data_IF_305103674273
#
_entry.id   IF_305103674273
#
_cell.length_a   1.000
_cell.length_b   1.000
_cell.length_c   1.000
_cell.angle_alpha   90.00
_cell.angle_beta   90.00
_cell.angle_gamma   90.00
#
_symmetry.space_group_name_H-M   'P 1'
#
loop_
_entity.id
_entity.type
_entity.pdbx_description
1 polymer ?
#
# COMPACT_ATOMS: atom_id res chain seq x y z
N UNK A 1 -9.53 15.78 -20.32
CA UNK A 1 -10.25 14.27 -20.25
C UNK A 1 -8.84 13.25 -19.10
N UNK A 2 -9.20 13.21 -17.67
CA UNK A 2 -8.09 12.91 -17.40
C UNK A 2 -8.14 11.49 -17.09
N UNK A 3 -7.37 11.10 -17.67
CA UNK A 3 -6.56 9.31 -17.69
C UNK A 3 -7.00 8.87 -16.40
N UNK A 4 -7.53 7.92 -16.17
CA UNK A 4 -7.81 7.24 -14.49
C UNK A 4 -6.30 6.44 -14.92
N UNK A 5 -5.45 6.37 -13.97
CA UNK A 5 -3.98 5.47 -13.66
C UNK A 5 -3.93 4.53 -13.36
N UNK A 6 -3.39 3.36 -14.00
CA UNK A 6 -3.51 2.17 -13.52
C UNK A 6 -2.37 2.17 -12.54
N UNK A 7 -2.74 1.28 -11.45
CA UNK A 7 -1.63 1.22 -10.06
C UNK A 7 -0.64 0.11 -10.30
N UNK A 8 0.89 0.61 -11.17
CA UNK A 8 1.91 0.02 -11.21
C UNK A 8 2.48 0.20 -10.05
N UNK A 9 3.67 -0.53 -10.16
CA UNK A 9 4.84 -0.40 -9.04
C UNK A 9 5.46 0.73 -9.19
N UNK A 10 5.67 1.71 -10.30
CA UNK A 10 5.90 3.02 -10.63
C UNK A 10 5.01 4.37 -10.49
N UNK A 11 3.93 3.40 -10.80
CA UNK A 11 3.01 4.66 -9.98
C UNK A 11 2.83 4.93 -8.44
N UNK A 12 2.87 3.49 -7.76
CA UNK A 12 2.91 3.83 -6.06
C UNK A 12 4.57 4.18 -5.41
N UNK A 13 5.18 3.69 -5.94
CA UNK A 13 6.50 4.08 -5.51
C UNK A 13 6.91 6.11 -6.07
N UNK A 14 5.94 6.70 -6.99
CA UNK A 14 6.46 7.96 -7.33
C UNK A 14 5.40 8.62 -6.41
N UNK A 15 4.45 8.20 -6.23
CA UNK A 15 3.37 8.50 -4.71
C UNK A 15 4.53 9.08 -3.89
N UNK A 16 4.92 8.11 -3.37
CA UNK A 16 5.74 7.61 -1.59
C UNK A 16 7.12 8.58 -2.03
N UNK A 17 7.44 8.59 -2.96
CA UNK A 17 8.29 9.72 -3.19
C UNK A 17 8.54 11.16 -3.34
N UNK A 18 7.16 11.61 -3.31
CA UNK A 18 6.65 12.57 -4.03
C UNK A 18 7.21 13.01 -5.37
N UNK A 19 6.84 12.74 -6.39
CA UNK A 19 7.24 12.80 -7.59
C UNK A 19 6.11 12.94 -8.27
N UNK A 20 6.28 13.78 -9.70
CA UNK A 20 5.18 13.91 -10.34
C UNK A 20 4.59 12.76 -11.22
N UNK A 21 3.30 12.99 -11.34
CA UNK A 21 3.02 11.96 -12.04
C UNK A 21 1.62 12.73 -12.50
N UNK A 22 2.21 12.36 -14.29
CA UNK A 22 1.59 13.51 -15.16
C UNK A 22 0.96 12.75 -16.40
N UNK A 23 -0.05 13.20 -17.52
CA UNK A 23 0.00 12.73 -17.70
C UNK A 23 1.15 12.91 -19.46
N UNK A 24 0.44 11.76 -20.32
CA UNK A 24 1.65 12.05 -22.07
C UNK A 24 1.51 13.30 -22.10
N UNK A 25 0.10 14.36 -22.14
CA UNK A 25 -0.25 14.90 -23.04
C UNK A 25 1.16 16.19 -22.74
N UNK A 26 1.60 16.37 -21.72
CA UNK A 26 2.84 16.87 -21.10
C UNK A 26 3.65 17.04 -22.08
N UNK A 27 4.23 15.56 -22.37
CA UNK A 27 4.83 15.32 -23.15
C UNK A 27 4.90 16.33 -24.70
N UNK A 28 3.50 15.75 -24.78
CA UNK A 28 3.35 16.35 -26.25
C UNK A 28 3.02 17.95 -26.33
N UNK A 29 2.71 18.32 -25.54
CA UNK A 29 2.77 20.15 -25.29
C UNK A 29 4.10 20.51 -25.12
N UNK A 30 5.16 19.49 -24.83
CA UNK A 30 6.17 20.38 -24.59
C UNK A 30 6.80 20.38 -26.24
N UNK A 31 6.33 19.42 -26.50
CA UNK A 31 7.42 18.66 -27.82
C UNK A 31 6.52 20.27 -28.65
N UNK A 32 5.19 20.46 -28.73
CA UNK A 32 4.29 21.25 -29.60
C UNK A 32 5.29 22.73 -29.36
N UNK A 33 4.94 23.25 -27.89
CA UNK A 33 5.98 24.36 -27.68
C UNK A 33 7.35 24.81 -27.80
N UNK A 34 8.33 23.17 -27.92
CA UNK A 34 9.67 23.29 -27.79
C UNK A 34 10.36 23.85 -26.69
N UNK A 35 9.47 23.76 -25.42
CA UNK A 35 10.31 24.26 -23.98
C UNK A 35 9.62 23.06 -22.71
N UNK A 36 10.11 23.18 -21.90
CA UNK A 36 9.39 22.70 -20.85
C UNK A 36 8.45 23.15 -20.17
N UNK A 37 7.17 22.86 -20.40
CA UNK A 37 5.81 23.70 -19.64
C UNK A 37 5.14 22.97 -17.76
N UNK A 38 4.58 23.94 -17.45
CA UNK A 38 3.94 23.42 -15.61
C UNK A 38 3.49 21.90 -15.40
N UNK A 39 4.04 20.85 -14.62
CA UNK A 39 3.39 19.80 -14.68
C UNK A 39 2.54 20.09 -14.07
N UNK A 40 2.02 20.46 -13.35
CA UNK A 40 0.61 20.80 -12.64
C UNK A 40 -0.47 20.80 -13.22
N UNK A 41 -0.88 21.77 -14.69
CA UNK A 41 -1.69 21.17 -15.29
C UNK A 41 -1.64 19.71 -16.11
N UNK A 42 -1.01 19.12 -15.90
CA UNK A 42 -1.17 17.49 -16.46
C UNK A 42 -0.81 16.63 -15.26
N UNK A 43 -0.61 16.98 -14.52
CA UNK A 43 -0.86 16.35 -13.07
C UNK A 43 -2.10 15.37 -12.98
N UNK A 44 -1.92 13.73 -12.91
CA UNK A 44 -2.68 12.41 -12.80
C UNK A 44 -3.70 12.84 -11.24
N UNK A 45 -4.76 13.43 -11.60
CA UNK A 45 -5.60 13.27 -10.01
C UNK A 45 -6.59 12.23 -9.52
N UNK A 46 -6.95 11.25 -10.46
CA UNK A 46 -7.32 10.04 -10.24
C UNK A 46 -6.53 8.81 -10.78
N UNK A 47 -6.99 7.50 -10.47
CA UNK A 47 -6.86 6.30 -10.62
C UNK A 47 -7.78 5.25 -11.15
N UNK A 48 -7.66 4.53 -11.70
CA UNK A 48 -8.98 3.31 -12.69
C UNK A 48 -9.88 2.55 -11.03
N UNK A 49 -9.34 2.95 -9.96
CA UNK A 49 -10.30 2.61 -8.76
C UNK A 49 -11.41 3.75 -8.35
N UNK A 50 -10.99 4.99 -8.48
CA UNK A 50 -11.78 6.16 -8.11
C UNK A 50 -10.80 6.85 -6.85
N UNK A 51 -9.42 6.55 -6.57
CA UNK A 51 -9.16 7.04 -5.68
C UNK A 51 -8.19 8.34 -6.11
N UNK A 52 -8.42 9.27 -5.82
CA UNK A 52 -8.00 10.98 -5.98
C UNK A 52 -6.93 11.23 -5.35
N UNK A 53 -6.25 12.17 -6.03
CA UNK A 53 -5.04 13.43 -5.00
C UNK A 53 -3.95 12.73 -4.19
N UNK A 54 -3.65 11.61 -4.93
CA UNK A 54 -2.81 10.32 -4.09
C UNK A 54 -1.22 10.81 -4.77
N UNK A 55 -1.32 11.40 -5.93
CA UNK A 55 0.30 11.74 -6.19
C UNK A 55 0.54 13.67 -5.75
N UNK A 56 -0.36 14.33 -5.53
CA UNK A 56 -0.30 15.68 -5.32
C UNK A 56 -0.57 15.67 -3.67
N UNK A 57 -0.75 14.57 -2.91
CA UNK A 57 -0.66 14.43 -1.34
C UNK A 57 0.72 14.20 -1.24
N UNK A 58 1.11 12.81 -2.40
CA UNK A 58 2.53 12.23 -2.03
C UNK A 58 3.51 13.30 -1.91
N UNK A 59 3.39 14.47 -2.60
CA UNK A 59 4.24 15.50 -3.07
C UNK A 59 4.45 16.24 -1.65
N UNK A 60 2.88 16.74 -1.28
CA UNK A 60 3.18 17.74 -0.26
C UNK A 60 3.41 17.21 0.70
N UNK A 61 3.33 15.65 1.05
CA UNK A 61 3.88 15.18 2.48
C UNK A 61 5.59 15.22 2.65
N UNK A 62 6.23 15.27 1.12
CA UNK A 62 7.66 15.45 0.74
C UNK A 62 8.23 16.81 1.47
N UNK A 63 7.31 17.78 0.75
CA UNK A 63 7.81 19.21 0.33
C UNK A 63 7.66 19.95 1.92
N UNK A 64 6.79 19.13 2.66
CA UNK A 64 6.26 19.59 3.85
C UNK A 64 7.28 18.89 4.87
N UNK A 65 7.98 18.27 4.80
CA UNK A 65 8.82 17.28 5.34
C UNK A 65 7.73 16.29 6.64
N UNK A 66 6.68 15.52 6.16
CA UNK A 66 6.02 14.76 6.93
C UNK A 66 6.53 13.56 7.25
N UNK A 67 6.02 12.79 8.27
CA UNK A 67 6.55 11.29 8.43
C UNK A 67 6.09 11.04 6.82
N UNK A 68 7.30 9.62 6.65
CA UNK A 68 6.65 8.62 5.45
C UNK A 68 5.21 7.92 5.88
N UNK A 69 4.53 7.62 5.17
CA UNK A 69 3.18 6.37 4.87
C UNK A 69 3.21 5.31 6.17
N UNK A 70 3.66 4.75 5.88
CA UNK A 70 4.29 3.89 7.07
C UNK A 70 5.01 3.96 8.30
N UNK A 71 5.58 5.20 8.56
CA UNK A 71 6.04 5.20 9.97
C UNK A 71 5.82 5.11 10.56
N UNK A 72 7.04 4.12 11.62
CA UNK A 72 6.17 3.51 13.38
C UNK A 72 4.94 2.09 13.18
N UNK A 73 4.89 1.62 11.72
CA UNK A 73 4.11 0.39 11.39
C UNK A 73 5.19 -0.53 11.23
N UNK A 74 5.18 -1.85 11.96
CA UNK A 74 5.42 -3.34 11.44
C UNK A 74 4.20 -4.12 10.45
N UNK A 75 4.83 -4.68 9.66
CA UNK A 75 3.67 -5.61 8.20
C UNK A 75 4.67 -7.02 8.26
N UNK A 76 3.63 -7.72 8.67
CA UNK A 76 4.04 -9.20 8.73
C UNK A 76 3.39 -10.16 7.70
N UNK A 77 3.49 -10.30 6.43
CA UNK A 77 2.80 -10.69 5.23
C UNK A 77 2.52 -12.03 5.43
N UNK A 78 1.25 -12.37 5.89
CA UNK A 78 0.84 -13.92 6.22
C UNK A 78 0.13 -14.36 5.17
N UNK A 79 0.62 -15.32 5.28
CA UNK A 79 0.21 -16.93 4.03
C UNK A 79 1.29 -16.65 2.89
N UNK A 80 0.38 -17.51 1.77
CA UNK A 80 1.26 -17.85 0.62
C UNK A 80 0.96 -16.24 -0.07
N UNK A 81 1.86 -15.96 -0.64
CA UNK A 81 1.95 -15.22 -1.57
C UNK A 81 2.65 -15.56 -2.91
N UNK A 82 2.86 -14.98 -3.93
CA UNK A 82 3.77 -15.47 -5.40
C UNK A 82 4.89 -14.66 -4.87
N UNK A 83 6.38 -15.23 -5.39
CA UNK A 83 7.28 -14.48 -4.93
C UNK A 83 7.33 -13.38 -5.58
N UNK A 84 6.60 -12.87 -6.63
CA UNK A 84 6.82 -11.42 -7.16
C UNK A 84 5.95 -10.32 -6.52
N UNK A 85 4.80 -10.73 -6.26
CA UNK A 85 3.72 -9.93 -5.38
C UNK A 85 4.32 -9.67 -3.99
N UNK A 86 4.63 -10.75 -3.17
CA UNK A 86 5.59 -10.57 -1.93
C UNK A 86 6.22 -9.69 -1.77
N UNK A 87 7.62 -9.62 -3.06
CA UNK A 87 8.81 -8.90 -3.16
C UNK A 87 7.94 -7.59 -3.53
N UNK A 88 7.28 -7.09 -4.47
CA UNK A 88 6.63 -6.22 -4.36
C UNK A 88 5.79 -5.52 -3.54
N UNK A 89 5.29 -6.05 -2.37
CA UNK A 89 4.75 -5.32 -1.33
C UNK A 89 5.28 -4.76 -0.22
N UNK A 90 7.09 -5.76 -0.01
CA UNK A 90 8.13 -5.55 0.62
C UNK A 90 8.31 -4.29 -0.06
N UNK A 91 8.98 -4.11 -0.94
CA UNK A 91 9.53 -2.95 -1.20
C UNK A 91 8.36 -1.57 -1.35
N UNK A 92 7.59 -2.00 -1.26
CA UNK A 92 6.36 -0.82 -1.22
C UNK A 92 6.51 -0.10 0.39
N UNK A 93 6.50 -1.26 1.51
CA UNK A 93 6.84 -1.24 2.70
C UNK A 93 7.79 -0.75 3.31
N UNK A 94 9.12 -0.93 2.60
CA UNK A 94 10.31 -0.07 3.06
C UNK A 94 10.40 0.89 2.35
N UNK A 95 9.59 1.78 1.12
CA UNK A 95 10.11 2.79 0.74
C UNK A 95 9.52 3.55 1.53
N UNK A 96 7.74 3.39 1.87
CA UNK A 96 6.89 3.89 3.05
C UNK A 96 7.55 3.89 4.64
N UNK A 97 8.81 3.73 4.76
CA UNK A 97 9.11 3.76 5.93
C UNK A 97 8.45 2.77 7.45
N UNK A 98 7.90 1.58 6.52
CA UNK A 98 7.40 0.69 7.37
C UNK A 98 8.49 -0.30 7.77
N UNK A 99 8.11 -1.23 8.28
CA UNK A 99 9.56 -2.83 8.44
C UNK A 99 8.72 -3.78 7.86
N UNK A 100 9.08 -4.78 7.26
CA UNK A 100 9.10 -6.16 6.91
C UNK A 100 9.36 -6.61 8.72
N UNK A 101 8.52 -7.49 8.64
CA UNK A 101 8.38 -8.45 9.64
C UNK A 101 8.94 -9.59 9.19
N UNK A 102 9.93 -10.37 9.00
CA UNK A 102 10.65 -12.09 8.35
C UNK A 102 10.09 -12.94 9.20
N UNK A 103 9.64 -12.79 10.54
CA UNK A 103 9.06 -13.59 11.49
C UNK A 103 7.66 -13.91 11.85
N UNK A 104 7.00 -14.25 11.78
CA UNK A 104 5.86 -14.40 12.86
C UNK A 104 5.96 -13.73 14.21
N UNK A 105 4.85 -12.39 14.15
CA UNK A 105 5.28 -11.85 15.54
C UNK A 105 4.63 -13.09 16.88
N UNK A 106 5.56 -13.29 17.76
CA UNK A 106 5.37 -13.85 18.93
C UNK A 106 4.53 -12.66 20.16
N UNK A 107 3.90 -12.99 20.64
CA UNK A 107 3.20 -12.04 22.38
C UNK A 107 4.39 -11.77 22.76
N UNK A 108 5.23 -10.44 22.65
CA UNK A 108 5.96 -9.68 23.34
C UNK A 108 5.58 -10.21 24.88
N UNK A 109 6.61 -10.53 25.65
CA UNK A 109 6.34 -10.41 27.24
C UNK A 109 6.25 -9.18 27.32
N UNK A 110 5.23 -8.93 28.15
CA UNK A 110 4.82 -7.21 28.58
C UNK A 110 5.79 -6.74 28.96
N UNK A 111 6.85 -7.06 29.12
CA UNK A 111 8.48 -5.96 30.21
C UNK A 111 9.49 -5.10 28.81
N UNK A 112 8.74 -5.60 27.60
CA UNK A 112 9.39 -4.19 27.17
C UNK A 112 8.25 -3.50 26.29
N UNK A 113 7.65 -2.62 27.47
CA UNK A 113 6.33 -1.86 27.70
C UNK A 113 6.34 -0.46 27.75
N UNK A 114 7.70 0.10 27.51
CA UNK A 114 8.78 1.39 27.52
C UNK A 114 8.89 2.40 26.53
N UNK A 115 9.13 2.57 25.43
CA UNK A 115 10.07 2.75 24.52
C UNK A 115 9.71 3.22 22.77
N UNK A 116 8.56 1.75 22.64
CA UNK A 116 8.24 2.09 21.13
C UNK A 116 7.30 1.31 21.16
N UNK A 117 5.83 1.74 20.81
CA UNK A 117 5.26 0.61 20.32
C UNK A 117 4.37 0.74 19.06
N UNK A 118 5.28 -0.14 18.29
CA UNK A 118 5.12 0.55 16.78
C UNK A 118 4.21 -0.62 16.63
N UNK A 119 2.74 -0.42 15.25
CA UNK A 119 1.60 -0.90 15.34
C UNK A 119 1.91 -2.05 14.07
N UNK A 120 1.69 -3.71 14.86
CA UNK A 120 2.09 -4.42 14.06
C UNK A 120 0.28 -4.60 13.41
N UNK A 121 0.98 -5.17 11.85
CA UNK A 121 -0.21 -5.13 10.56
C UNK A 121 0.04 -6.42 10.35
N UNK A 122 -0.74 -7.60 10.71
CA UNK A 122 -0.96 -9.11 9.81
C UNK A 122 -1.71 -8.97 8.60
N UNK A 123 -0.65 -8.52 7.79
CA UNK A 123 -1.41 -8.46 6.13
C UNK A 123 -1.79 -10.31 5.46
N UNK A 124 -3.13 -10.70 5.18
CA UNK A 124 -3.26 -11.73 4.46
C UNK A 124 -3.38 -11.23 3.22
N UNK A 125 -3.21 -12.01 1.82
CA UNK A 125 -2.89 -12.03 0.50
C UNK A 125 -4.76 -12.12 -0.19
N UNK A 126 -4.98 -11.49 -0.92
CA UNK A 126 -5.82 -11.05 -1.30
C UNK A 126 -5.95 -11.70 -3.24
N UNK A 127 -4.72 -11.94 -3.97
CA UNK A 127 -4.61 -12.14 -4.78
C UNK A 127 -4.78 -13.69 -5.11
N UNK A 128 -5.41 -13.89 -6.45
CA UNK A 128 -5.36 -15.28 -7.15
C UNK A 128 -6.56 -15.90 -5.96
N UNK A 129 -7.56 -15.69 -5.58
CA UNK A 129 -8.78 -16.05 -4.66
C UNK A 129 -9.65 -16.36 -6.14
N UNK A 130 -9.77 -16.27 -7.20
CA UNK A 130 -10.90 -16.76 -8.06
C UNK A 130 -10.33 -18.09 -8.82
N UNK A 131 -8.69 -18.38 -8.20
CA UNK A 131 -8.95 -19.91 -8.87
C UNK A 131 -8.82 -20.97 -7.95
N UNK A 132 -8.94 -20.52 -6.73
CA UNK A 132 -9.72 -21.93 -5.72
C UNK A 132 -11.33 -22.33 -6.28
N UNK A 133 -11.20 -23.63 -6.83
CA UNK A 133 -12.41 -23.95 -7.42
C UNK A 133 -13.14 -23.69 -6.25
N UNK A 134 -14.75 -23.65 -6.47
CA UNK A 134 -15.46 -23.69 -5.84
C UNK A 134 -16.31 -25.19 -4.95
N UNK A 135 -15.56 -25.48 -3.71
CA UNK A 135 -15.90 -26.49 -2.89
C UNK A 135 -17.00 -25.96 -2.25
N UNK A 136 -18.49 -26.73 -2.65
CA UNK A 136 -19.27 -26.92 -2.16
C UNK A 136 -20.53 -25.62 -1.80
N UNK A 137 -21.82 -25.55 -2.49
CA UNK A 137 -22.66 -24.78 -1.66
C UNK A 137 -22.89 -24.97 -0.13
N UNK A 138 -23.31 -23.51 0.77
CA UNK A 138 -23.39 -23.56 2.21
C UNK A 138 -22.33 -23.46 3.26
N UNK A 139 -21.33 -22.93 2.42
CA UNK A 139 -20.39 -21.64 3.75
C UNK A 139 -19.99 -20.65 3.45
N UNK A 140 -20.39 -20.13 4.67
CA UNK A 140 -19.49 -18.84 5.03
C UNK A 140 -18.22 -18.79 4.14
N UNK A 141 -17.79 -17.98 2.90
CA UNK A 141 -16.44 -18.42 2.65
C UNK A 141 -15.60 -17.48 3.68
N UNK A 142 -15.28 -17.92 4.65
CA UNK A 142 -14.27 -17.25 5.38
C UNK A 142 -13.05 -17.05 4.90
N UNK A 143 -12.53 -16.20 4.39
CA UNK A 143 -11.21 -16.25 3.56
C UNK A 143 -10.25 -16.99 4.64
N UNK A 144 -9.63 -17.94 4.75
CA UNK A 144 -8.63 -18.83 5.65
C UNK A 144 -7.70 -18.14 6.10
N UNK A 145 -6.98 -17.66 4.97
CA UNK A 145 -6.19 -16.52 5.25
C UNK A 145 -5.91 -15.20 6.29
N UNK A 146 -7.59 -14.73 6.18
CA UNK A 146 -7.97 -13.72 6.66
C UNK A 146 -8.51 -14.57 8.31
N UNK A 147 -8.59 -15.71 8.55
CA UNK A 147 -9.19 -15.72 9.46
C UNK A 147 -8.03 -16.36 10.91
N UNK A 148 -6.67 -17.04 9.97
CA UNK A 148 -5.07 -17.43 10.14
C UNK A 148 -4.63 -15.93 10.43
N UNK A 149 -5.01 -14.93 9.75
CA UNK A 149 -3.96 -13.50 10.24
C UNK A 149 -4.86 -13.08 11.03
N UNK A 150 -6.08 -13.20 11.71
CA UNK A 150 -6.40 -12.61 12.44
C UNK A 150 -6.12 -13.18 13.85
N UNK A 151 -6.28 -15.03 13.98
CA UNK A 151 -5.01 -15.51 15.41
C UNK A 151 -4.30 -14.93 15.38
N UNK A 152 -3.09 -14.48 14.17
CA UNK A 152 -1.82 -13.64 14.57
C UNK A 152 -1.72 -12.43 15.50
N UNK A 153 -3.05 -11.63 14.44
CA UNK A 153 -3.33 -10.50 15.31
C UNK A 153 -3.47 -10.58 17.02
N UNK A 154 -4.15 -11.50 17.14
CA UNK A 154 -5.27 -11.63 18.72
C UNK A 154 -3.72 -12.24 19.63
N UNK A 155 -2.83 -12.65 18.64
CA UNK A 155 -1.59 -13.49 19.93
C UNK A 155 -0.60 -12.45 19.96
N UNK A 156 -0.45 -11.30 18.94
CA UNK A 156 0.88 -10.45 18.47
C UNK A 156 0.46 -9.13 19.26
N UNK A 157 -0.70 -9.21 19.39
CA UNK A 157 -1.51 -7.44 19.79
C UNK A 157 -1.36 -6.63 18.54
N UNK A 158 -1.33 -7.38 17.68
CA UNK A 158 -1.68 -6.54 16.33
C UNK A 158 -2.90 -6.21 16.29
N UNK A 159 -3.12 -5.75 14.64
CA UNK A 159 -4.05 -5.88 13.92
C UNK A 159 -4.17 -6.86 12.60
N UNK A 160 -5.17 -6.71 11.80
CA UNK A 160 -5.37 -7.50 10.60
C UNK A 160 -5.59 -6.42 9.67
N UNK A 161 -5.05 -7.03 8.26
CA UNK A 161 -5.15 -5.99 7.11
C UNK A 161 -4.94 -6.90 5.82
N UNK A 162 -5.51 -6.70 4.76
CA UNK A 162 -5.31 -7.30 3.59
C UNK A 162 -4.11 -6.78 2.81
N UNK A 163 -3.68 -7.79 1.92
CA UNK A 163 -2.98 -6.53 1.05
C UNK A 163 -2.95 -5.44 0.08
N UNK A 164 -4.39 -5.74 -0.21
CA UNK A 164 -5.15 -4.26 -0.82
C UNK A 164 -4.81 -2.99 -0.24
N UNK A 165 -5.41 -3.24 1.45
CA UNK A 165 -5.10 -1.97 2.46
C UNK A 165 -3.85 -0.99 1.87
N UNK A 166 -2.90 -2.27 2.05
CA UNK A 166 -1.34 -1.83 1.30
C UNK A 166 -1.13 -0.40 0.49
N UNK A 167 -1.61 -1.09 -1.14
CA UNK A 167 -2.08 -0.68 -2.10
C UNK A 167 -2.89 0.50 -2.14
N UNK A 168 -3.96 0.91 -1.66
CA UNK A 168 -5.29 1.51 -1.03
C UNK A 168 -4.61 3.00 -0.32
N UNK A 169 -3.46 2.33 0.49
CA UNK A 169 -2.98 3.28 1.56
C UNK A 169 -1.88 4.17 0.48
N UNK A 170 -1.17 3.55 0.16
CA UNK A 170 -0.01 4.55 -0.83
C UNK A 170 -0.88 5.12 -1.82
N UNK A 171 -1.69 4.38 -2.67
CA UNK A 171 -2.53 5.09 -4.03
C UNK A 171 -3.48 6.55 -3.35
N UNK A 172 -3.88 6.24 -2.02
CA UNK A 172 -4.64 8.04 -1.23
C UNK A 172 -3.48 8.46 -0.56
N UNK A 173 -2.28 8.34 -0.68
CA UNK A 173 -1.50 9.24 0.33
C UNK A 173 -1.68 8.93 1.66
N UNK A 174 -2.64 8.13 2.47
CA UNK A 174 -3.13 8.01 3.17
C UNK A 174 -3.36 6.59 4.32
N UNK A 175 -3.97 6.78 5.34
CA UNK A 175 -4.11 5.07 5.87
C UNK A 175 -5.12 4.80 5.31
N UNK A 176 -5.40 3.76 5.16
CA UNK A 176 -7.19 3.45 5.33
C UNK A 176 -7.74 3.03 6.54
N UNK A 177 -8.72 3.08 7.13
CA UNK A 177 -9.14 2.72 8.02
C UNK A 177 -8.83 1.56 8.73
N UNK A 178 -8.49 0.68 9.39
CA UNK A 178 -8.32 -0.64 9.94
C UNK A 178 -8.84 -1.42 10.71
#
# INVERSE_FOLDING_TARGET
>A
MSGACKRTLKFLMAILNGKWVISIDWVKTCMELMEPVDELRFEISTDVHGTAEGPRLGRQRVINKQPKLFDGLEFYLHGDYTKSYRGYLQDLVVVASGTVLQRKPVSRNQQKLLDDSSLILNVYNIENQDKAKPRSRDGININRSQVDAQVLAYASGGKVVSSAWIIDSIAACNLKPL
#
